data_IF_491592521583
#
_entry.id   IF_491592521583
#
_cell.length_a   1.000
_cell.length_b   1.000
_cell.length_c   1.000
_cell.angle_alpha   90.00
_cell.angle_beta   90.00
_cell.angle_gamma   90.00
#
_symmetry.space_group_name_H-M   'P 1'
#
loop_
_entity.id
_entity.type
_entity.pdbx_description
1 polymer ?
#
# COMPACT_ATOMS: atom_id res chain seq x y z
N UNK A 1 -2.01 -6.64 -15.62
CA UNK A 1 -1.30 -5.38 -15.09
C UNK A 1 -0.17 -5.50 -15.32
N UNK A 2 0.86 -4.28 -15.04
CA UNK A 2 2.75 -4.50 -15.53
C UNK A 2 2.85 -5.52 -14.27
N UNK A 3 4.07 -5.44 -14.42
CA UNK A 3 4.71 -6.85 -13.87
C UNK A 3 5.41 -6.52 -12.55
N UNK A 4 4.85 -6.18 -11.55
CA UNK A 4 5.10 -5.66 -10.21
C UNK A 4 5.28 -7.04 -9.18
N UNK A 5 6.88 -6.55 -8.86
CA UNK A 5 7.50 -8.06 -8.17
C UNK A 5 6.57 -8.32 -6.92
N UNK A 6 6.22 -9.62 -6.38
CA UNK A 6 5.90 -9.47 -4.99
C UNK A 6 6.72 -8.94 -3.62
N UNK A 7 7.62 -8.49 -3.63
CA UNK A 7 8.37 -7.80 -2.57
C UNK A 7 7.54 -6.37 -2.55
N UNK A 8 7.11 -5.89 -3.99
CA UNK A 8 6.37 -4.02 -3.46
C UNK A 8 5.18 -4.46 -3.51
N UNK A 9 4.14 -5.66 -3.65
CA UNK A 9 3.23 -5.69 -3.68
C UNK A 9 2.79 -6.30 -1.94
N UNK A 10 3.63 -7.07 -1.12
CA UNK A 10 3.46 -7.22 0.30
C UNK A 10 4.21 -6.20 0.69
N UNK A 11 4.90 -5.29 0.45
CA UNK A 11 5.24 -4.08 1.09
C UNK A 11 4.17 -3.26 1.39
N UNK A 12 3.56 -3.11 -0.62
CA UNK A 12 1.91 -2.00 -0.13
C UNK A 12 0.76 -2.66 1.26
N UNK A 13 1.31 -4.36 0.79
CA UNK A 13 -0.54 -4.97 1.61
C UNK A 13 -0.17 -4.22 3.15
N UNK A 14 0.68 -4.92 3.77
CA UNK A 14 1.73 -4.44 5.04
C UNK A 14 1.46 -3.27 5.50
N UNK A 15 1.54 -1.93 4.66
CA UNK A 15 1.70 -0.35 4.93
C UNK A 15 0.33 -0.06 5.21
N UNK A 16 -0.84 -0.88 3.68
CA UNK A 16 -2.31 -0.68 4.19
C UNK A 16 -2.86 -0.82 5.28
N UNK A 17 -2.09 -2.13 5.34
CA UNK A 17 -2.78 -2.97 7.35
C UNK A 17 -2.46 -1.93 8.33
N UNK A 18 -0.97 -1.59 8.51
CA UNK A 18 -0.56 -0.83 9.31
C UNK A 18 -1.29 0.65 9.22
N UNK A 19 -1.56 1.07 8.31
CA UNK A 19 -2.38 2.70 8.46
C UNK A 19 -3.84 2.51 8.44
N UNK A 20 -4.63 1.40 8.56
CA UNK A 20 -6.10 0.92 8.67
C UNK A 20 -5.79 1.34 10.55
N UNK A 21 -5.12 0.25 10.80
CA UNK A 21 -4.89 -0.08 12.17
C UNK A 21 -4.94 1.24 13.09
N UNK A 22 -3.99 2.10 12.88
CA UNK A 22 -3.55 3.07 13.45
C UNK A 22 -4.08 4.39 12.75
N UNK A 23 -4.99 4.50 11.54
CA UNK A 23 -5.48 6.11 11.19
C UNK A 23 -6.95 5.86 10.92
N UNK A 24 -7.42 4.61 10.44
CA UNK A 24 -8.29 4.47 9.69
C UNK A 24 -9.10 5.31 8.47
N UNK A 25 -7.83 6.17 8.11
CA UNK A 25 -8.16 6.47 6.93
C UNK A 25 -6.91 6.30 6.23
N UNK A 26 -7.04 5.96 4.58
CA UNK A 26 -5.74 5.68 3.38
C UNK A 26 -5.52 6.94 2.83
N UNK A 27 -4.76 7.50 2.75
CA UNK A 27 -3.94 8.88 1.87
C UNK A 27 -2.89 7.93 1.15
N UNK A 28 -2.98 7.46 -0.08
CA UNK A 28 -2.15 7.75 -1.19
C UNK A 28 -0.70 7.86 -1.25
N UNK A 29 -0.80 9.22 -0.54
CA UNK A 29 0.50 9.81 -0.60
C UNK A 29 1.26 9.68 0.62
N UNK A 30 0.67 9.13 1.48
CA UNK A 30 1.31 8.53 2.81
C UNK A 30 1.96 7.45 2.48
N UNK A 31 1.10 6.55 1.88
CA UNK A 31 1.57 5.25 1.24
C UNK A 31 2.60 5.24 0.87
N UNK A 32 2.43 6.02 -0.33
CA UNK A 32 3.81 6.45 -1.37
C UNK A 32 4.93 6.64 -0.19
N UNK A 33 5.06 7.79 0.57
CA UNK A 33 6.21 7.93 0.80
C UNK A 33 6.67 7.17 2.19
N UNK A 34 5.87 6.45 2.49
CA UNK A 34 6.36 5.29 3.66
C UNK A 34 7.07 3.86 2.99
N UNK A 35 6.64 3.71 1.83
CA UNK A 35 7.03 2.97 0.54
C UNK A 35 8.31 2.72 0.04
N UNK A 36 8.76 4.77 0.22
CA UNK A 36 10.05 5.13 -0.70
C UNK A 36 10.75 5.20 0.82
N UNK A 37 10.48 5.94 1.81
CA UNK A 37 11.41 6.09 3.05
C UNK A 37 11.97 5.18 3.61
N UNK A 38 10.79 3.49 4.21
CA UNK A 38 11.55 2.53 4.42
C UNK A 38 11.29 1.34 3.78
N UNK A 39 11.28 1.10 2.40
CA UNK A 39 11.46 0.24 1.35
C UNK A 39 12.16 0.31 0.02
N UNK A 40 12.27 1.49 0.12
CA UNK A 40 12.84 2.25 -0.80
C UNK A 40 12.40 2.20 -2.08
N UNK A 41 11.06 1.79 -2.32
CA UNK A 41 10.30 1.42 -3.40
C UNK A 41 9.67 3.13 -4.13
N UNK A 42 9.84 3.31 -4.67
CA UNK A 42 9.28 4.52 -5.83
C UNK A 42 8.10 4.60 -6.87
N UNK A 43 7.16 4.75 -6.66
CA UNK A 43 5.87 4.41 -7.50
C UNK A 43 5.83 5.80 -8.53
N UNK A 44 6.44 5.79 -9.91
CA UNK A 44 6.49 7.36 -10.64
C UNK A 44 5.02 7.50 -11.50
N UNK A 45 4.56 6.27 -11.05
CA UNK A 45 2.73 6.43 -11.55
C UNK A 45 1.87 6.26 -10.28
N UNK A 46 1.28 6.80 -10.01
CA UNK A 46 0.48 6.44 -8.71
C UNK A 46 -0.94 5.84 -9.06
N UNK A 47 -1.47 6.24 -10.41
CA UNK A 47 -2.49 4.88 -10.81
C UNK A 47 -1.90 3.52 -10.22
N UNK A 48 -1.00 3.35 -10.66
CA UNK A 48 -0.49 1.44 -10.45
C UNK A 48 -0.50 1.50 -8.99
N UNK A 49 0.02 2.29 -8.26
CA UNK A 49 -0.06 2.56 -6.91
C UNK A 49 -1.65 2.25 -6.49
N UNK A 50 -2.50 2.92 -6.67
CA UNK A 50 -3.64 3.15 -6.17
C UNK A 50 -4.28 1.67 -6.91
N UNK A 51 -3.77 0.82 -8.04
CA UNK A 51 -4.31 -0.67 -8.34
C UNK A 51 -4.03 -1.15 -6.99
N UNK A 52 -2.99 -1.36 -6.54
CA UNK A 52 -2.53 -2.15 -5.54
C UNK A 52 -2.67 -1.80 -4.40
N UNK A 53 -3.40 -0.48 -4.02
CA UNK A 53 -3.61 -0.33 -2.55
C UNK A 53 -5.23 -0.84 -2.77
N UNK A 54 -6.14 -0.60 -4.04
CA UNK A 54 -7.26 -1.40 -4.10
C UNK A 54 -7.61 -2.74 -3.65
N UNK A 55 -6.28 -3.53 -4.45
CA UNK A 55 -6.45 -4.56 -4.29
C UNK A 55 -5.87 -4.75 -2.85
N UNK A 56 -5.00 -4.82 -2.26
CA UNK A 56 -4.64 -4.92 -0.77
C UNK A 56 -6.11 -4.42 0.27
N UNK A 57 -7.10 -3.59 -0.29
CA UNK A 57 -8.25 -3.73 0.84
C UNK A 57 -9.44 -4.49 0.46
N UNK A 58 -8.81 -5.33 -0.83
CA UNK A 58 -9.70 -6.43 -0.93
C UNK A 58 -9.27 -7.54 -0.77
N UNK A 59 -7.89 -7.62 -0.42
CA UNK A 59 -7.25 -9.08 0.77
C UNK A 59 -7.65 -9.10 2.05
N UNK A 60 -7.59 -7.51 2.72
CA UNK A 60 -8.09 -7.17 3.90
C UNK A 60 -8.98 -7.59 4.28
N UNK A 61 -9.27 -8.86 5.04
CA UNK A 61 -10.70 -9.19 5.41
C UNK A 61 -11.15 -8.73 6.82
N UNK A 62 -10.02 -8.29 7.51
CA UNK A 62 -10.85 -7.56 9.03
C UNK A 62 -9.59 -6.23 9.27
N UNK A 63 -9.68 -5.69 10.35
CA UNK A 63 -8.54 -4.56 10.87
C UNK A 63 -9.36 -5.12 12.83
N UNK A 64 -8.28 -5.02 13.35
CA UNK A 64 -8.62 -4.33 14.64
C UNK A 64 -8.35 -3.02 14.89
N UNK A 65 -9.55 -2.36 15.88
CA UNK A 65 -9.92 -1.14 16.02
C UNK A 65 -10.06 -0.88 17.51
#
# INVERSE_FOLDING_TARGET
MKQVSLNVRQAVLKIVENLLEEHKELDIFKVAYILEDKYGIRFYNLGVLQELIMKALDEIVFIYV
#
